data_IF_526631479733
#
_entry.id   IF_526631479733
#
_cell.length_a   1.000
_cell.length_b   1.000
_cell.length_c   1.000
_cell.angle_alpha   90.00
_cell.angle_beta   90.00
_cell.angle_gamma   90.00
#
_symmetry.space_group_name_H-M   'P 1'
#
loop_
_entity.id
_entity.type
_entity.pdbx_description
1 polymer ?
#
# COMPACT_ATOMS: atom_id res chain seq x y z
N UNK A 1 8.82 25.72 -1.54
CA UNK A 1 8.81 24.51 -2.14
C UNK A 1 7.27 24.01 -1.97
N UNK A 2 6.66 23.41 -2.68
CA UNK A 2 4.96 22.85 -2.68
C UNK A 2 5.13 21.29 -2.54
N UNK A 3 4.13 20.76 -2.20
CA UNK A 3 3.51 19.50 -2.05
C UNK A 3 2.05 19.48 -2.59
N UNK A 4 2.17 19.05 -3.69
CA UNK A 4 0.64 19.05 -4.41
C UNK A 4 0.13 18.15 -3.56
N UNK A 5 -0.96 18.02 -3.23
CA UNK A 5 -2.08 16.52 -3.23
C UNK A 5 -3.57 16.33 -2.85
N UNK A 6 -4.40 15.42 -3.78
CA UNK A 6 -5.37 15.30 -3.70
C UNK A 6 -6.38 15.39 -2.85
N UNK A 7 -5.43 14.30 -1.77
CA UNK A 7 -6.11 13.41 -1.21
C UNK A 7 -5.66 13.65 0.38
N UNK A 8 -4.45 14.03 0.56
CA UNK A 8 -3.79 14.23 1.89
C UNK A 8 -3.14 12.74 2.05
N UNK A 9 -2.75 12.97 3.28
CA UNK A 9 -2.44 11.48 3.64
C UNK A 9 -1.52 11.25 5.49
N UNK A 10 -2.38 10.15 5.89
CA UNK A 10 -1.36 9.74 7.13
C UNK A 10 -0.38 10.00 7.50
N UNK A 11 -0.23 10.79 8.36
CA UNK A 11 1.99 10.72 8.27
C UNK A 11 2.23 10.41 9.80
N UNK A 12 3.24 9.07 9.45
CA UNK A 12 3.51 8.62 10.82
C UNK A 12 5.57 8.86 11.02
N UNK A 13 5.93 8.27 11.60
CA UNK A 13 7.48 8.81 12.19
C UNK A 13 8.18 7.31 11.92
N UNK A 14 9.23 6.77 11.68
CA UNK A 14 9.57 5.70 11.79
C UNK A 14 10.07 5.47 13.14
N UNK A 15 10.09 6.53 14.02
CA UNK A 15 10.36 6.12 15.51
C UNK A 15 9.14 6.26 16.46
N UNK A 16 9.10 5.33 16.78
CA UNK A 16 7.07 4.79 18.11
C UNK A 16 8.16 5.26 19.52
N UNK A 17 7.54 5.10 20.50
CA UNK A 17 7.63 5.01 21.77
C UNK A 17 8.84 4.81 22.04
N UNK A 18 9.83 5.32 23.24
CA UNK A 18 10.99 5.10 24.09
C UNK A 18 11.90 5.12 22.82
N UNK A 19 11.37 5.33 21.76
CA UNK A 19 12.89 5.64 20.47
C UNK A 19 12.58 4.22 19.60
N UNK A 20 12.09 3.65 20.08
CA UNK A 20 12.27 2.30 19.03
C UNK A 20 11.34 2.06 17.81
N UNK A 21 11.80 0.93 16.68
CA UNK A 21 11.22 1.36 15.53
C UNK A 21 9.87 1.13 15.79
N UNK A 22 8.93 1.46 14.86
CA UNK A 22 7.36 1.70 14.42
C UNK A 22 7.00 0.29 14.20
N UNK A 23 7.84 -0.41 13.26
CA UNK A 23 7.55 -1.72 12.96
C UNK A 23 7.85 -2.67 13.44
N UNK A 24 8.58 -3.07 14.75
CA UNK A 24 8.95 -3.36 15.99
C UNK A 24 8.02 -3.76 16.69
N UNK A 25 7.08 -2.12 16.98
CA UNK A 25 5.86 -2.42 17.93
C UNK A 25 4.59 -2.35 17.80
N UNK A 26 4.51 -1.65 16.47
CA UNK A 26 3.15 -2.04 15.56
C UNK A 26 2.94 -3.23 15.00
N UNK A 27 3.66 -4.37 14.21
CA UNK A 27 3.72 -5.18 13.44
C UNK A 27 3.74 -6.65 14.76
N UNK A 28 3.27 -6.56 15.14
CA UNK A 28 3.35 -7.81 16.24
C UNK A 28 1.68 -8.83 16.14
N UNK A 29 2.37 -10.06 16.95
CA UNK A 29 1.17 -10.94 16.65
C UNK A 29 -0.41 -10.64 17.31
N UNK A 30 0.49 -10.19 18.55
CA UNK A 30 -0.41 -9.44 19.70
C UNK A 30 -1.56 -8.39 19.09
N UNK A 31 -0.93 -6.96 18.35
CA UNK A 31 -1.48 -6.30 17.73
C UNK A 31 -2.81 -7.20 16.79
N UNK A 32 -2.20 -7.63 15.74
CA UNK A 32 -2.77 -8.50 14.87
C UNK A 32 -4.10 -9.36 15.53
N UNK A 33 -4.14 -10.03 16.73
CA UNK A 33 -5.20 -9.94 17.12
C UNK A 33 -5.92 -9.52 17.32
N UNK A 34 -5.52 -8.32 18.25
CA UNK A 34 -6.43 -7.09 18.76
C UNK A 34 -7.45 -6.44 17.52
N UNK A 35 -6.64 -6.52 16.19
CA UNK A 35 -7.08 -5.46 15.33
C UNK A 35 -8.02 -7.00 14.66
N UNK A 36 -7.99 -7.76 14.86
CA UNK A 36 -9.45 -8.75 14.98
C UNK A 36 -10.35 -8.98 15.78
N UNK A 37 -10.43 -8.57 16.93
CA UNK A 37 -11.04 -8.82 17.72
C UNK A 37 -11.87 -7.58 18.22
N UNK A 38 -10.91 -6.53 17.68
CA UNK A 38 -11.75 -4.67 17.85
C UNK A 38 -12.89 -4.23 17.03
N UNK A 39 -13.69 -3.44 16.95
CA UNK A 39 -14.38 -3.10 16.08
C UNK A 39 -13.74 -2.15 15.36
N UNK A 40 -13.23 -1.94 14.10
CA UNK A 40 -12.46 -1.14 13.09
C UNK A 40 -12.41 0.36 13.53
N UNK A 41 -13.67 0.77 13.78
CA UNK A 41 -13.64 2.12 13.78
C UNK A 41 -12.98 2.78 15.31
N UNK A 42 -13.06 1.40 16.45
CA UNK A 42 -12.45 2.02 17.45
C UNK A 42 -11.44 1.91 17.47
N UNK A 43 -10.45 1.06 16.68
CA UNK A 43 -9.14 1.05 16.68
C UNK A 43 -8.25 1.72 15.84
N UNK A 44 -9.29 2.33 14.47
CA UNK A 44 -8.76 3.53 13.72
C UNK A 44 -8.75 5.07 14.88
N UNK A 45 -10.18 5.19 15.27
CA UNK A 45 -10.23 6.25 16.57
C UNK A 45 -8.91 5.86 17.36
N UNK A 46 -8.98 4.91 18.52
CA UNK A 46 -7.28 5.08 19.04
C UNK A 46 -6.46 5.64 18.37
N UNK A 47 -5.63 5.38 17.20
CA UNK A 47 -4.42 5.42 16.58
C UNK A 47 -4.46 6.63 15.93
N UNK A 48 -5.70 6.81 15.37
CA UNK A 48 -5.78 8.60 15.04
C UNK A 48 -5.34 9.62 15.66
N UNK A 49 -6.61 9.23 17.15
CA UNK A 49 -6.02 10.44 18.65
C UNK A 49 -4.84 10.39 18.93
N UNK A 50 -4.09 8.79 18.95
CA UNK A 50 -2.45 8.94 19.76
C UNK A 50 -1.70 9.68 18.29
N UNK A 51 -1.82 9.66 17.02
CA UNK A 51 -0.98 10.12 16.39
C UNK A 51 -1.28 11.61 16.03
N UNK A 52 -2.55 12.60 15.90
CA UNK A 52 -2.75 13.63 16.56
C UNK A 52 -2.32 14.28 17.20
N UNK A 53 -2.30 13.70 18.34
CA UNK A 53 -1.34 13.94 20.07
C UNK A 53 -0.01 14.17 19.22
N UNK A 54 0.61 13.97 18.41
CA UNK A 54 2.48 14.55 18.33
C UNK A 54 2.08 15.65 16.75
N UNK A 55 1.20 15.84 15.88
CA UNK A 55 0.60 16.92 15.34
C UNK A 55 -0.69 16.59 14.48
N UNK A 56 -1.41 17.62 14.80
CA UNK A 56 -3.13 17.78 14.41
C UNK A 56 -2.42 17.94 12.14
N UNK A 57 -3.23 16.51 11.94
CA UNK A 57 -2.85 16.77 10.66
C UNK A 57 -3.60 17.19 9.68
N UNK A 58 -5.19 17.67 10.59
CA UNK A 58 -5.53 19.24 9.66
C UNK A 58 -5.33 20.75 9.75
N UNK A 59 -4.33 20.83 10.71
CA UNK A 59 -3.84 22.17 10.67
C UNK A 59 -2.56 22.23 9.83
N UNK A 60 -1.79 20.68 9.83
CA UNK A 60 -0.97 20.62 9.00
C UNK A 60 -1.44 20.75 7.45
N UNK A 61 -2.40 20.24 7.25
CA UNK A 61 -3.32 20.39 5.53
C UNK A 61 -2.70 19.10 5.17
N UNK A 62 -2.56 18.31 6.09
CA UNK A 62 -2.08 16.76 5.47
C UNK A 62 -3.60 15.78 5.80
N UNK A 63 -4.12 15.94 6.62
CA UNK A 63 -5.66 15.30 6.94
C UNK A 63 -5.83 14.41 5.65
N UNK A 64 -6.87 12.79 5.73
CA UNK A 64 -6.97 12.41 4.45
C UNK A 64 -8.27 12.38 4.97
N UNK A 65 -9.31 11.80 3.75
CA UNK A 65 -10.52 11.48 3.73
C UNK A 65 -10.99 9.66 4.27
N UNK A 66 -10.09 9.00 3.88
CA UNK A 66 -10.05 7.69 4.79
C UNK A 66 -9.37 7.63 6.29
N UNK A 67 -9.71 6.22 6.91
CA UNK A 67 -9.15 6.09 8.40
C UNK A 67 -7.58 5.57 8.34
N UNK A 68 -7.06 6.03 9.21
CA UNK A 68 -5.42 5.54 9.48
C UNK A 68 -4.91 4.18 8.86
N UNK A 69 -5.87 3.25 9.21
CA UNK A 69 -5.88 1.88 9.17
C UNK A 69 -6.43 1.06 7.36
N UNK A 70 -7.21 2.04 6.86
CA UNK A 70 -7.55 1.69 5.89
C UNK A 70 -6.80 1.67 4.50
N UNK A 71 -5.36 3.17 4.82
CA UNK A 71 -4.63 2.50 3.51
C UNK A 71 -2.94 2.49 4.24
N UNK A 72 -2.33 2.50 3.18
CA UNK A 72 -0.72 2.72 3.90
C UNK A 72 -0.38 4.01 4.10
N UNK A 73 -0.03 4.13 4.91
CA UNK A 73 0.10 5.61 5.78
C UNK A 73 1.60 6.38 4.82
N UNK A 74 1.66 7.47 5.39
CA UNK A 74 3.23 8.13 4.74
C UNK A 74 4.18 7.48 5.96
N UNK A 75 5.57 7.44 5.59
CA UNK A 75 6.45 6.88 6.91
C UNK A 75 7.51 8.24 6.36
N UNK A 76 7.48 9.31 7.80
CA UNK A 76 8.25 10.34 7.24
C UNK A 76 8.38 10.64 8.28
N UNK A 77 10.08 11.15 8.92
CA UNK A 77 9.85 11.90 10.14
C UNK A 77 10.16 13.69 9.96
N UNK A 78 10.29 14.21 8.76
CA UNK A 78 10.93 15.33 8.63
C UNK A 78 9.74 16.16 8.18
N UNK A 79 8.70 16.05 7.33
CA UNK A 79 7.48 16.49 6.77
C UNK A 79 6.86 17.44 7.80
N UNK A 80 6.51 16.95 8.92
CA UNK A 80 5.52 17.90 9.87
C UNK A 80 6.52 19.21 9.94
N UNK A 81 7.72 19.05 10.59
CA UNK A 81 8.65 20.03 10.72
C UNK A 81 8.99 20.71 9.97
N UNK A 82 8.68 20.58 8.82
CA UNK A 82 9.31 21.09 7.60
C UNK A 82 8.19 21.97 7.28
N UNK A 83 6.95 21.51 7.29
CA UNK A 83 5.60 22.51 7.01
C UNK A 83 5.67 23.56 8.41
N UNK A 84 6.01 23.08 9.14
CA UNK A 84 6.38 24.10 10.79
C UNK A 84 6.73 25.29 10.63
N UNK A 85 8.22 25.04 9.80
CA UNK A 85 9.29 25.45 9.50
C UNK A 85 9.33 26.97 8.25
N UNK A 86 7.93 26.34 7.69
CA UNK A 86 7.53 27.06 6.13
C UNK A 86 8.07 27.08 5.06
N UNK A 87 9.37 25.76 5.41
CA UNK A 87 10.73 25.19 4.09
C UNK A 87 9.02 24.22 3.04
N UNK A 88 8.36 23.87 3.54
CA UNK A 88 7.07 23.26 2.71
C UNK A 88 5.93 23.86 2.91
N UNK A 89 5.52 23.76 1.49
CA UNK A 89 3.96 24.74 1.97
C UNK A 89 2.84 23.45 1.30
N UNK A 90 1.88 23.39 1.65
CA UNK A 90 0.85 21.88 1.23
C UNK A 90 -0.01 22.77 0.29
N UNK A 91 -0.10 22.39 -0.93
CA UNK A 91 -0.92 22.75 -1.91
C UNK A 91 -2.46 21.67 -2.28
N UNK A 92 -3.34 22.17 -2.47
CA UNK A 92 -4.61 21.47 -3.33
C UNK A 92 -3.70 20.55 -4.53
N UNK A 93 -4.59 19.87 -5.45
CA UNK A 93 -4.26 19.36 -6.37
C UNK A 93 -3.99 20.55 -7.67
N UNK A 94 -3.03 20.21 -8.62
CA UNK A 94 -3.08 21.46 -9.88
C UNK A 94 -4.66 21.23 -11.16
N UNK A 95 -4.68 22.48 -11.46
CA UNK A 95 -5.81 22.50 -11.74
C UNK A 95 -4.82 22.73 -13.32
N UNK A 96 -3.93 23.56 -13.56
CA UNK A 96 -3.36 23.15 -14.88
C UNK A 96 -1.57 24.21 -14.61
N UNK A 97 -0.83 24.25 -15.12
CA UNK A 97 0.30 25.08 -16.02
C UNK A 97 0.08 25.92 -16.77
N UNK A 98 0.95 26.93 -16.42
CA UNK A 98 1.13 28.23 -16.99
C UNK A 98 2.39 28.14 -17.88
N UNK A 99 2.61 29.07 -18.56
CA UNK A 99 4.03 29.59 -19.37
C UNK A 99 5.68 29.23 -17.82
N UNK A 100 4.97 29.99 -16.81
CA UNK A 100 6.38 30.15 -15.74
C UNK A 100 5.72 29.85 -14.58
N UNK A 101 4.49 28.75 -15.00
CA UNK A 101 3.93 28.62 -12.71
C UNK A 101 2.63 27.64 -12.92
N UNK A 102 2.28 27.49 -12.00
CA UNK A 102 0.90 26.75 -11.92
C UNK A 102 -0.29 27.68 -11.28
N UNK A 103 -1.52 26.80 -11.51
CA UNK A 103 -3.08 27.25 -11.08
C UNK A 103 -3.31 25.82 -10.12
N UNK A 104 -3.38 26.07 -9.00
CA UNK A 104 -4.31 24.88 -8.35
C UNK A 104 -5.59 24.92 -8.20
N UNK A 105 -6.40 23.72 -7.88
CA UNK A 105 -7.91 23.77 -7.68
C UNK A 105 -8.98 24.63 -7.03
N UNK A 106 -7.67 25.41 -5.84
CA UNK A 106 -8.62 26.43 -4.95
C UNK A 106 -8.16 28.02 -5.67
N UNK A 107 -7.54 28.07 -6.82
CA UNK A 107 -7.56 29.12 -7.29
C UNK A 107 -6.23 30.25 -7.13
N UNK A 108 -5.34 29.61 -6.16
CA UNK A 108 -4.23 30.03 -5.83
C UNK A 108 -3.50 29.55 -7.24
N UNK A 109 -2.11 30.57 -7.33
CA UNK A 109 -1.29 30.73 -8.06
C UNK A 109 -0.21 31.09 -7.91
N UNK A 110 0.44 29.90 -8.20
CA UNK A 110 2.21 29.86 -8.10
C UNK A 110 2.82 30.21 -9.18
N UNK A 111 3.91 31.92 -9.52
CA UNK A 111 4.64 31.63 -10.12
C UNK A 111 6.17 31.27 -10.01
N UNK A 112 6.91 31.86 -11.09
CA UNK A 112 7.67 31.14 -11.61
C UNK A 112 8.65 29.81 -10.66
N UNK A 113 8.30 28.75 -11.61
CA UNK A 113 8.16 27.23 -11.28
C UNK A 113 9.29 26.76 -11.31
N UNK A 114 10.79 26.63 -11.04
CA UNK A 114 11.49 26.39 -11.78
C UNK A 114 11.55 25.02 -12.24
N UNK A 115 11.04 23.68 -11.56
CA UNK A 115 10.72 22.64 -11.76
C UNK A 115 9.87 21.83 -11.13
N UNK A 116 8.89 20.65 -11.72
CA UNK A 116 8.09 19.69 -11.26
C UNK A 116 8.55 18.58 -11.08
N UNK A 117 8.24 18.36 -9.90
CA UNK A 117 8.30 16.00 -10.07
C UNK A 117 7.42 16.01 -9.52
N UNK A 118 6.55 14.73 -10.77
CA UNK A 118 5.85 13.92 -10.36
C UNK A 118 6.62 12.55 -9.32
N UNK A 119 5.46 13.06 -8.13
CA UNK A 119 5.58 11.60 -7.25
C UNK A 119 4.38 10.60 -7.67
N UNK A 120 3.94 10.39 -8.71
CA UNK A 120 2.96 9.76 -9.01
C UNK A 120 2.62 7.84 -8.51
N UNK A 121 3.73 7.51 -8.20
CA UNK A 121 3.80 6.24 -8.53
C UNK A 121 4.18 5.68 -9.27
N UNK A 122 3.90 4.25 -9.89
CA UNK A 122 4.52 3.68 -10.70
C UNK A 122 3.25 2.19 -11.19
N UNK A 123 3.54 2.03 -12.36
CA UNK A 123 2.68 0.71 -13.36
C UNK A 123 3.83 -0.81 -13.27
N UNK A 124 3.55 -1.06 -12.63
CA UNK A 124 4.66 -2.57 -13.04
C UNK A 124 4.00 -3.56 -14.04
N UNK A 125 4.72 -3.56 -15.19
CA UNK A 125 4.85 -4.02 -16.49
C UNK A 125 5.97 -5.01 -17.13
N UNK A 126 5.44 -6.23 -17.68
CA UNK A 126 6.28 -7.30 -17.75
C UNK A 126 6.27 -7.54 -19.28
N UNK A 127 6.60 -7.18 -20.54
CA UNK A 127 6.67 -7.13 -21.81
C UNK A 127 7.21 -7.95 -22.22
N UNK A 128 7.66 -8.99 -21.36
CA UNK A 128 8.83 -10.13 -21.94
C UNK A 128 7.61 -11.32 -21.86
N UNK A 129 6.37 -11.17 -20.80
CA UNK A 129 5.77 -12.01 -20.81
C UNK A 129 4.05 -12.14 -21.75
N UNK A 130 3.54 -12.97 -21.58
CA UNK A 130 2.31 -12.88 -22.64
C UNK A 130 1.59 -12.54 -22.14
N UNK A 131 0.70 -11.77 -23.02
CA UNK A 131 -0.77 -10.87 -22.11
C UNK A 131 -1.58 -11.82 -21.72
N UNK A 132 -1.88 -12.70 -21.87
CA UNK A 132 -2.88 -13.67 -21.00
C UNK A 132 -2.44 -13.77 -19.76
N UNK A 133 -0.98 -13.92 -19.60
CA UNK A 133 -0.49 -13.98 -18.01
C UNK A 133 -0.90 -12.34 -17.13
N UNK A 134 -1.00 -11.44 -18.26
CA UNK A 134 -0.77 -10.07 -17.46
C UNK A 134 -1.44 -9.30 -17.33
N UNK A 135 -3.15 -9.79 -18.08
CA UNK A 135 -4.16 -9.08 -18.08
C UNK A 135 -5.13 -9.35 -17.21
N UNK A 136 -5.72 -9.24 -16.23
CA UNK A 136 -6.98 -9.39 -15.08
C UNK A 136 -7.75 -8.56 -15.70
N UNK A 137 -9.01 -8.51 -15.12
CA UNK A 137 -10.37 -7.72 -15.68
C UNK A 137 -10.33 -6.37 -15.24
N UNK A 138 -9.14 -5.80 -14.90
CA UNK A 138 -8.83 -4.28 -14.37
C UNK A 138 -7.57 -3.91 -14.96
N UNK A 139 -7.01 -5.17 -15.40
CA UNK A 139 -5.71 -4.35 -16.05
C UNK A 139 -4.95 -4.77 -14.78
N UNK A 140 -5.28 -5.49 -13.54
CA UNK A 140 -3.69 -5.87 -12.94
C UNK A 140 -3.23 -7.76 -13.12
N UNK A 141 -2.64 -8.14 -12.44
CA UNK A 141 -1.84 -9.32 -12.56
C UNK A 141 -2.95 -10.33 -11.91
N UNK A 142 -3.35 -11.26 -12.37
CA UNK A 142 -4.12 -12.19 -11.83
C UNK A 142 -3.44 -13.44 -11.82
N UNK A 143 -3.08 -13.25 -10.05
CA UNK A 143 -2.43 -14.10 -9.71
C UNK A 143 -2.82 -14.80 -8.06
N UNK A 144 -3.06 -15.90 -7.67
CA UNK A 144 -3.17 -17.02 -6.81
C UNK A 144 -1.89 -16.57 -6.02
N UNK A 145 -2.11 -16.00 -4.43
CA UNK A 145 -1.83 -15.62 -3.46
C UNK A 145 -0.26 -14.50 -3.81
N UNK A 146 -0.67 -13.90 -5.08
CA UNK A 146 0.43 -12.70 -5.30
C UNK A 146 1.65 -13.65 -6.00
N UNK A 147 1.59 -14.99 -6.42
CA UNK A 147 2.69 -15.47 -6.81
C UNK A 147 2.36 -16.35 -8.08
N UNK A 148 1.71 -16.82 -8.17
CA UNK A 148 0.69 -18.29 -8.81
C UNK A 148 0.32 -17.42 -10.38
N UNK A 149 0.13 -17.54 -11.64
CA UNK A 149 -0.63 -17.34 -11.88
C UNK A 149 -1.53 -18.70 -12.19
N UNK A 150 -3.26 -18.62 -12.45
CA UNK A 150 -3.71 -19.65 -12.47
C UNK A 150 -4.25 -20.17 -13.61
N UNK A 151 -3.75 -19.42 -14.74
CA UNK A 151 -3.73 -19.51 -16.36
C UNK A 151 -3.05 -20.86 -16.55
N UNK A 152 -1.93 -21.14 -15.92
CA UNK A 152 -1.26 -22.57 -16.28
C UNK A 152 -1.24 -23.70 -15.85
N UNK A 153 -1.71 -24.29 -16.87
CA UNK A 153 -1.89 -26.23 -16.57
C UNK A 153 -0.76 -26.61 -15.83
N UNK A 154 0.40 -26.17 -16.35
CA UNK A 154 2.06 -26.41 -15.35
C UNK A 154 2.24 -25.33 -14.59
N UNK A 155 2.11 -25.36 -12.79
CA UNK A 155 2.61 -24.36 -12.19
C UNK A 155 4.31 -24.13 -11.93
N UNK A 156 4.88 -23.72 -13.54
CA UNK A 156 6.30 -23.58 -13.83
C UNK A 156 7.08 -22.11 -13.83
N UNK A 157 6.09 -21.58 -13.49
CA UNK A 157 6.22 -19.54 -13.24
C UNK A 157 5.64 -19.17 -12.05
N UNK A 158 6.65 -18.56 -11.39
CA UNK A 158 5.64 -17.49 -10.26
C UNK A 158 6.38 -16.10 -10.18
N UNK A 159 5.63 -15.10 -9.80
CA UNK A 159 5.73 -13.59 -10.03
C UNK A 159 5.94 -13.52 -8.53
N UNK A 160 7.25 -12.98 -8.00
CA UNK A 160 7.48 -12.71 -6.53
C UNK A 160 7.61 -10.85 -6.20
N UNK A 161 7.19 -10.61 -5.13
CA UNK A 161 7.15 -9.27 -4.71
C UNK A 161 6.29 -8.26 -5.74
N UNK A 162 5.11 -8.98 -6.39
CA UNK A 162 4.10 -8.37 -6.60
C UNK A 162 3.05 -8.24 -5.66
N UNK A 163 3.41 -7.34 -5.00
CA UNK A 163 2.47 -7.20 -3.88
C UNK A 163 2.63 -5.85 -2.97
N UNK A 164 1.49 -5.65 -2.19
CA UNK A 164 1.91 -4.40 -1.34
C UNK A 164 1.42 -4.18 0.33
N UNK A 165 2.14 -4.15 0.82
CA UNK A 165 1.84 -4.54 2.53
C UNK A 165 2.39 -2.97 3.73
N UNK A 166 1.75 -3.35 4.33
CA UNK A 166 2.56 -2.48 5.96
C UNK A 166 3.58 -2.84 6.33
N UNK A 167 4.29 -4.44 6.34
CA UNK A 167 5.44 -4.77 6.90
C UNK A 167 6.63 -4.80 5.73
N UNK A 168 7.51 -5.22 6.01
CA UNK A 168 9.05 -5.16 5.15
C UNK A 168 8.41 -6.33 4.20
N UNK A 169 9.15 -5.83 2.96
CA UNK A 169 9.05 -6.77 1.38
C UNK A 169 9.81 -7.92 1.81
N UNK A 170 10.90 -8.05 2.33
CA UNK A 170 12.31 -9.30 2.78
C UNK A 170 11.59 -10.19 3.06
N UNK A 171 11.59 -10.31 4.26
CA UNK A 171 10.48 -11.54 4.69
C UNK A 171 9.59 -12.15 4.04
N UNK A 172 8.71 -11.36 3.38
CA UNK A 172 7.59 -12.03 2.48
C UNK A 172 8.03 -12.88 1.18
N UNK A 173 9.16 -12.05 0.64
CA UNK A 173 9.99 -12.40 -0.91
C UNK A 173 10.23 -13.97 -0.02
N UNK A 174 11.05 -13.82 0.27
CA UNK A 174 11.74 -15.10 1.19
C UNK A 174 10.86 -16.36 1.09
N UNK A 175 9.63 -16.13 2.29
CA UNK A 175 8.75 -17.01 1.98
C UNK A 175 7.46 -17.40 0.88
N UNK A 176 7.64 -16.25 0.27
CA UNK A 176 7.33 -16.45 -1.45
C UNK A 176 8.13 -17.72 -2.19
N UNK A 177 9.43 -17.13 -1.89
CA UNK A 177 10.55 -18.19 -2.87
C UNK A 177 10.33 -19.88 -2.15
N UNK A 178 10.55 -20.06 -1.07
CA UNK A 178 10.13 -21.46 -0.27
C UNK A 178 8.85 -22.12 -0.69
N UNK A 179 8.12 -20.92 -0.77
CA UNK A 179 7.14 -21.73 -1.17
C UNK A 179 6.91 -22.44 -2.67
N UNK A 180 7.16 -21.23 -3.54
CA UNK A 180 7.49 -21.54 -5.24
C UNK A 180 8.34 -22.36 -5.23
N UNK A 181 9.75 -22.73 -4.89
CA UNK A 181 10.63 -24.31 -4.96
C UNK A 181 9.22 -25.29 -4.81
N UNK A 182 9.04 -25.54 -3.63
CA UNK A 182 8.16 -26.48 -3.37
C UNK A 182 6.96 -27.07 -4.05
N UNK A 183 6.80 -26.07 -4.83
CA UNK A 183 5.31 -26.40 -5.97
C UNK A 183 6.37 -26.46 -7.25
N UNK A 184 7.65 -26.06 -7.81
CA UNK A 184 8.19 -26.56 -8.69
C UNK A 184 8.51 -27.58 -8.79
N UNK A 185 9.13 -28.32 -7.23
CA UNK A 185 9.60 -29.69 -7.05
C UNK A 185 8.71 -30.79 -6.74
N UNK A 186 7.31 -30.62 -7.18
CA UNK A 186 6.19 -30.76 -6.82
C UNK A 186 6.00 -31.59 -5.40
N UNK A 187 6.74 -31.26 -4.43
CA UNK A 187 6.29 -30.92 -2.79
C UNK A 187 5.37 -30.58 -2.66
N UNK A 188 4.70 -29.71 -2.79
CA UNK A 188 3.72 -29.02 -2.64
C UNK A 188 2.87 -28.51 -3.54
N UNK A 189 1.36 -28.73 -3.59
CA UNK A 189 0.86 -28.64 -5.07
C UNK A 189 -0.60 -27.24 -4.55
N UNK A 190 -0.61 -26.72 -5.97
CA UNK A 190 -1.61 -25.68 -6.24
C UNK A 190 -3.32 -26.29 -6.12
N UNK A 191 -3.87 -25.57 -5.64
CA UNK A 191 -5.52 -25.78 -5.53
C UNK A 191 -6.02 -26.33 -6.94
N UNK A 192 -6.87 -26.48 -7.42
CA UNK A 192 -7.85 -26.19 -8.57
C UNK A 192 -7.49 -24.34 -9.82
N UNK A 193 -7.78 -24.57 -10.69
CA UNK A 193 -7.98 -23.20 -10.60
C UNK A 193 -8.91 -22.24 -10.48
N UNK A 194 -10.29 -22.65 -10.46
CA UNK A 194 -11.07 -22.38 -10.01
C UNK A 194 -11.12 -21.75 -8.85
N UNK A 195 -11.05 -22.76 -7.73
CA UNK A 195 -10.50 -22.39 -6.76
C UNK A 195 -9.46 -21.40 -6.50
N UNK A 196 -8.72 -21.58 -7.29
CA UNK A 196 -7.41 -20.04 -6.95
C UNK A 196 -8.20 -19.01 -7.41
N UNK A 197 -9.24 -18.81 -8.62
CA UNK A 197 -9.85 -17.34 -9.04
C UNK A 197 -10.99 -17.09 -8.00
N UNK A 198 -11.81 -18.06 -7.29
CA UNK A 198 -12.63 -17.70 -6.51
C UNK A 198 -11.70 -17.12 -5.01
N UNK A 199 -10.38 -17.00 -4.37
CA UNK A 199 -9.52 -17.01 -3.16
C UNK A 199 -8.79 -15.63 -4.04
N UNK A 200 -8.41 -15.32 -5.28
CA UNK A 200 -8.38 -13.96 -5.99
C UNK A 200 -9.32 -13.25 -5.60
N UNK A 201 -10.56 -13.34 -6.38
CA UNK A 201 -11.49 -12.40 -6.14
C UNK A 201 -11.79 -12.28 -4.72
N UNK A 202 -11.99 -13.02 -4.06
CA UNK A 202 -12.54 -13.11 -2.42
C UNK A 202 -11.44 -11.72 -1.71
N UNK A 203 -10.21 -12.15 -2.08
CA UNK A 203 -9.37 -11.27 -1.61
C UNK A 203 -9.27 -9.86 -1.59
N UNK A 204 -9.42 -9.60 -3.45
CA UNK A 204 -9.90 -8.41 -4.05
C UNK A 204 -10.91 -7.45 -3.54
N UNK A 205 -12.12 -8.14 -3.48
CA UNK A 205 -13.43 -7.96 -3.14
C UNK A 205 -13.13 -6.87 -0.95
N UNK A 206 -12.27 -7.98 -0.63
CA UNK A 206 -12.27 -7.93 0.75
C UNK A 206 -11.51 -6.20 0.90
N UNK A 207 -10.28 -6.19 -0.02
CA UNK A 207 -9.70 -5.29 -0.21
C UNK A 207 -10.01 -3.92 -0.72
N UNK A 208 -10.92 -4.28 -1.26
CA UNK A 208 -12.12 -3.07 -2.32
C UNK A 208 -12.39 -2.34 -1.18
N UNK A 209 -13.02 -2.52 0.26
CA UNK A 209 -13.54 -2.11 1.32
C UNK A 209 -12.52 -0.97 1.76
N UNK A 210 -11.18 -0.79 1.45
CA UNK A 210 -10.09 -0.03 1.88
C UNK A 210 -9.54 0.98 0.81
N UNK A 211 -9.45 0.08 -0.36
CA UNK A 211 -8.97 0.21 -1.41
C UNK A 211 -9.79 0.28 -2.72
N UNK A 212 -10.38 1.60 -3.08
CA UNK A 212 -11.58 1.99 -4.21
C UNK A 212 -11.21 1.34 -5.91
N UNK A 213 -9.56 1.27 -5.53
CA UNK A 213 -8.79 0.75 -7.32
C UNK A 213 -9.35 -0.47 -6.79
N UNK A 214 -9.49 -1.33 -7.97
CA UNK A 214 -9.45 -2.91 -8.00
C UNK A 214 -7.98 -3.11 -8.53
N UNK A 215 -6.90 -2.80 -8.92
CA UNK A 215 -5.40 -3.02 -9.33
C UNK A 215 -4.63 -2.81 -8.10
N UNK A 216 -4.77 -1.62 -7.01
CA UNK A 216 -4.81 -1.26 -6.25
C UNK A 216 -4.88 -2.14 -5.06
N UNK A 217 -6.09 -2.91 -4.71
CA UNK A 217 -6.58 -3.96 -3.95
C UNK A 217 -5.98 -5.45 -4.19
N UNK A 218 -5.99 -5.39 -5.73
CA UNK A 218 -5.55 -6.80 -5.91
C UNK A 218 -3.89 -6.96 -5.51
N UNK A 219 -3.23 -6.24 -4.86
CA UNK A 219 -1.75 -6.28 -4.81
C UNK A 219 -2.05 -6.25 -2.86
N UNK A 220 -2.72 -6.00 -2.20
CA UNK A 220 -3.30 -5.63 -1.21
C UNK A 220 -2.88 -7.01 -0.30
N UNK A 221 -2.19 -6.92 0.55
CA UNK A 221 -1.72 -8.23 1.67
C UNK A 221 -1.51 -8.19 3.08
N UNK A 222 -2.23 -8.52 3.84
CA UNK A 222 -1.89 -8.17 5.22
C UNK A 222 -0.81 -9.04 5.88
N UNK A 223 0.05 -8.28 6.61
CA UNK A 223 1.68 -8.78 6.55
C UNK A 223 1.78 -10.18 7.46
N UNK A 224 1.06 -10.15 8.87
CA UNK A 224 1.11 -11.23 9.68
C UNK A 224 0.42 -12.53 8.83
N UNK A 225 -0.93 -12.74 8.78
CA UNK A 225 -1.55 -13.20 8.00
C UNK A 225 -1.05 -14.07 6.92
N UNK A 226 -0.64 -13.03 5.89
CA UNK A 226 0.30 -13.40 4.63
C UNK A 226 1.90 -14.56 4.69
N UNK A 227 2.05 -14.25 5.69
CA UNK A 227 3.22 -15.07 6.33
C UNK A 227 2.66 -16.18 6.91
N UNK A 228 2.04 -16.21 7.61
CA UNK A 228 1.53 -17.29 8.07
C UNK A 228 0.74 -18.47 7.30
N UNK A 229 0.18 -18.09 6.64
CA UNK A 229 -0.17 -18.90 5.17
C UNK A 229 0.96 -19.56 4.66
N UNK A 230 1.68 -18.45 4.10
CA UNK A 230 2.90 -19.06 3.69
C UNK A 230 3.76 -19.56 4.27
N UNK A 231 3.72 -20.04 5.70
CA UNK A 231 4.50 -20.97 6.54
C UNK A 231 3.75 -22.39 6.66
N UNK A 232 2.76 -22.56 6.80
CA UNK A 232 1.70 -23.54 6.36
C UNK A 232 1.77 -24.19 4.95
N UNK A 233 2.42 -23.89 4.02
CA UNK A 233 2.53 -24.15 2.65
C UNK A 233 3.72 -24.90 1.96
#
# INVERSE_FOLDING_TARGET
TFLSTRKGAWVIGRMSTSGLPLDMTAITRVNNILTLLLPKTLVNWAAERALNHKYDHRLYGLKPSHRLLDRRPLINDDLPGRILQGALVLRPNLRGFMDSGVVFEDGTVEENIDAVVFCTGYKATFPFLPSALSEGPHGEFTLYKRLFPPSLQHPTLAIMGLFQTKGPIMPIVEMQARWAVKVFSGVSHLPSEEKMLDVIESERKRNMKSYLCPRQAALQVDYISYLDFMAEE
#
